data_IF_150164014497
#
_entry.id   IF_150164014497
#
_cell.length_a   1.000
_cell.length_b   1.000
_cell.length_c   1.000
_cell.angle_alpha   90.00
_cell.angle_beta   90.00
_cell.angle_gamma   90.00
#
_symmetry.space_group_name_H-M   'P 1'
#
loop_
_entity.id
_entity.type
_entity.pdbx_description
1 polymer ?
#
# COMPACT_ATOMS: atom_id res chain seq x y z
N UNK A 1 44.35 -21.65 -7.07
CA UNK A 1 44.29 -20.33 -6.82
C UNK A 1 44.44 -19.64 -5.16
N UNK A 2 45.43 -18.60 -4.91
CA UNK A 2 44.95 -18.08 -4.16
C UNK A 2 44.44 -16.58 -3.65
N UNK A 3 43.50 -16.39 -5.12
CA UNK A 3 42.78 -15.25 -4.89
C UNK A 3 41.60 -15.97 -5.85
N UNK A 4 40.47 -14.93 -5.24
CA UNK A 4 39.50 -14.86 -6.18
C UNK A 4 38.46 -13.73 -6.70
N UNK A 5 37.84 -13.32 -7.65
CA UNK A 5 37.39 -12.20 -8.43
C UNK A 5 36.84 -11.83 -7.08
N UNK A 6 36.63 -10.67 -7.25
CA UNK A 6 34.88 -9.98 -6.33
C UNK A 6 34.14 -10.00 -7.01
N UNK A 7 32.93 -10.50 -6.61
CA UNK A 7 31.63 -10.91 -7.58
C UNK A 7 31.01 -9.80 -7.58
N UNK A 8 31.06 -8.43 -6.75
CA UNK A 8 30.21 -6.97 -6.92
C UNK A 8 30.75 -6.34 -8.14
N UNK A 9 32.36 -6.31 -8.33
CA UNK A 9 32.98 -6.29 -9.17
C UNK A 9 32.12 -6.02 -10.83
N UNK A 10 31.52 -7.73 -10.96
CA UNK A 10 30.47 -8.11 -11.84
C UNK A 10 29.01 -7.51 -11.70
N UNK A 11 28.32 -8.16 -10.51
CA UNK A 11 27.47 -7.57 -9.98
C UNK A 11 26.47 -6.43 -10.27
N UNK A 12 27.32 -5.60 -9.95
CA UNK A 12 27.13 -4.00 -10.26
C UNK A 12 27.33 -3.18 -11.52
N UNK A 13 28.03 -4.15 -12.60
CA UNK A 13 27.82 -3.68 -14.06
C UNK A 13 26.47 -4.27 -14.58
N UNK A 14 25.58 -4.69 -14.39
CA UNK A 14 24.84 -5.29 -14.99
C UNK A 14 23.63 -3.93 -14.49
N UNK A 15 23.53 -2.67 -13.51
CA UNK A 15 22.22 -1.53 -13.80
C UNK A 15 22.81 -0.55 -15.06
N UNK A 16 24.01 -1.04 -15.82
CA UNK A 16 24.67 -0.15 -16.99
C UNK A 16 23.91 -1.10 -18.28
N UNK A 17 24.52 -2.48 -18.07
CA UNK A 17 25.26 -3.73 -18.94
C UNK A 17 23.76 -3.74 -19.61
N UNK A 18 23.15 -4.07 -19.26
CA UNK A 18 21.16 -4.06 -19.84
C UNK A 18 20.71 -2.70 -19.46
N UNK A 19 21.24 -1.56 -19.57
CA UNK A 19 21.21 -0.47 -20.79
C UNK A 19 21.62 -0.23 -22.38
N UNK A 20 22.15 -1.83 -22.75
CA UNK A 20 22.81 -1.75 -23.90
C UNK A 20 23.37 -0.83 -24.30
N UNK A 21 25.03 -0.23 -23.39
CA UNK A 21 25.89 0.55 -23.31
C UNK A 21 26.70 0.24 -24.00
N UNK A 22 26.56 -0.53 -25.40
CA UNK A 22 27.65 -0.37 -26.30
C UNK A 22 28.23 0.69 -27.08
N UNK A 23 27.66 1.58 -26.99
CA UNK A 23 28.27 3.41 -27.40
C UNK A 23 27.44 3.93 -25.73
N UNK A 24 28.27 4.63 -25.17
CA UNK A 24 27.83 5.65 -24.39
C UNK A 24 26.58 6.90 -24.05
N UNK A 25 25.93 5.96 -25.70
CA UNK A 25 24.79 6.66 -26.25
C UNK A 25 23.58 5.88 -26.46
N UNK A 26 23.70 5.00 -25.71
CA UNK A 26 22.13 3.88 -26.24
C UNK A 26 20.96 4.57 -25.98
N UNK A 27 19.52 4.67 -26.56
CA UNK A 27 18.29 5.24 -26.39
C UNK A 27 17.81 4.85 -24.79
N UNK A 28 18.19 3.68 -24.08
CA UNK A 28 18.03 2.72 -23.17
C UNK A 28 18.97 3.68 -21.63
N UNK A 29 19.70 3.96 -22.17
CA UNK A 29 21.11 4.49 -21.26
C UNK A 29 20.75 5.84 -21.11
N UNK A 30 20.36 6.96 -22.03
CA UNK A 30 20.01 8.09 -22.17
C UNK A 30 18.54 8.67 -21.71
N UNK A 31 17.77 7.41 -20.94
CA UNK A 31 16.14 7.66 -21.02
C UNK A 31 16.41 6.77 -19.70
N UNK A 32 16.94 6.12 -18.82
CA UNK A 32 17.00 5.39 -17.68
C UNK A 32 18.12 5.39 -16.59
N UNK A 33 19.41 5.80 -17.43
CA UNK A 33 20.91 6.26 -16.61
C UNK A 33 20.77 8.05 -16.60
N UNK A 34 21.25 8.58 -15.13
CA UNK A 34 21.61 7.78 -13.66
C UNK A 34 19.99 7.59 -13.44
N UNK A 35 19.62 6.22 -12.63
CA UNK A 35 18.81 5.85 -11.78
C UNK A 35 18.64 6.88 -10.95
N UNK A 36 17.23 7.18 -11.05
CA UNK A 36 16.54 8.30 -9.84
C UNK A 36 16.89 7.24 -8.08
N UNK A 37 16.81 6.17 -8.48
CA UNK A 37 16.46 5.57 -7.22
C UNK A 37 17.64 3.79 -7.32
N UNK A 38 18.56 4.09 -6.61
CA UNK A 38 18.75 2.21 -6.25
C UNK A 38 18.07 2.06 -5.15
N UNK A 39 17.25 0.84 -5.21
CA UNK A 39 15.98 0.33 -3.72
C UNK A 39 16.82 -1.22 -3.45
N UNK A 40 17.36 -1.09 -2.47
CA UNK A 40 18.51 -2.38 -2.08
C UNK A 40 18.27 -2.79 -0.62
N UNK A 41 18.37 -3.75 -0.26
CA UNK A 41 18.38 -4.97 0.58
C UNK A 41 19.81 -4.47 1.35
N UNK A 42 19.31 -3.49 3.30
CA UNK A 42 20.26 -2.95 3.99
C UNK A 42 21.78 -3.67 4.52
N UNK A 43 21.72 -4.92 3.57
CA UNK A 43 22.90 -5.96 3.90
C UNK A 43 24.05 -5.51 2.42
N UNK A 44 23.26 -5.25 1.50
CA UNK A 44 24.20 -4.16 0.26
C UNK A 44 24.36 -3.19 0.15
N UNK A 45 23.45 -2.35 0.79
CA UNK A 45 23.87 -0.96 0.63
C UNK A 45 25.11 -0.71 0.56
N UNK A 46 26.37 -1.03 1.24
CA UNK A 46 27.83 -0.55 1.09
C UNK A 46 28.08 -0.82 -0.01
N UNK A 47 27.26 -2.09 -0.88
CA UNK A 47 28.03 -2.09 -2.51
C UNK A 47 27.83 -0.61 -3.23
N UNK A 48 26.15 -0.54 -3.03
CA UNK A 48 25.58 0.62 -3.85
C UNK A 48 25.92 1.90 -3.25
N UNK A 49 26.47 2.55 -2.03
CA UNK A 49 26.75 3.78 -1.66
C UNK A 49 28.11 3.74 -1.47
N UNK A 50 28.96 2.85 -2.12
CA UNK A 50 30.92 3.33 -1.89
C UNK A 50 31.43 2.48 -3.00
N UNK A 51 31.03 1.18 -3.26
CA UNK A 51 31.72 0.70 -4.50
C UNK A 51 31.55 1.00 -5.98
N UNK A 52 29.99 0.90 -6.06
CA UNK A 52 29.26 1.30 -7.15
C UNK A 52 29.60 2.99 -7.44
N UNK A 53 29.31 3.62 -6.36
CA UNK A 53 30.06 5.33 -6.87
C UNK A 53 31.42 5.16 -7.65
N UNK A 54 32.16 4.56 -6.64
CA UNK A 54 33.43 4.27 -7.13
C UNK A 54 33.92 4.01 -8.53
N UNK A 55 32.73 2.75 -8.83
CA UNK A 55 32.81 2.42 -10.29
C UNK A 55 32.66 3.48 -11.16
N UNK A 56 31.84 3.91 -10.73
CA UNK A 56 31.03 4.87 -11.50
C UNK A 56 31.75 6.17 -12.14
N UNK A 57 32.18 7.23 -11.17
CA UNK A 57 33.57 8.31 -10.80
C UNK A 57 34.56 7.51 -11.83
N UNK A 58 35.07 6.52 -11.29
CA UNK A 58 36.51 6.04 -12.15
C UNK A 58 36.41 6.12 -13.61
N UNK A 59 34.92 5.51 -14.03
CA UNK A 59 34.56 5.54 -15.58
C UNK A 59 34.27 6.60 -15.89
N UNK A 60 34.32 8.33 -15.64
CA UNK A 60 33.84 9.50 -15.69
C UNK A 60 32.03 9.05 -15.92
N UNK A 61 31.16 8.44 -15.40
CA UNK A 61 29.57 7.88 -15.55
C UNK A 61 28.99 8.75 -14.39
N UNK A 62 27.83 9.05 -14.34
CA UNK A 62 26.99 10.04 -13.79
C UNK A 62 26.54 8.98 -12.62
N UNK A 63 26.63 9.26 -11.16
CA UNK A 63 26.38 8.00 -9.93
C UNK A 63 24.51 8.45 -9.94
N UNK A 64 24.11 7.46 -9.16
CA UNK A 64 22.83 7.61 -8.36
C UNK A 64 22.17 8.18 -8.01
N UNK A 65 21.19 9.04 -8.02
CA UNK A 65 20.47 10.08 -7.86
C UNK A 65 20.38 9.96 -6.08
N UNK A 66 19.85 8.43 -5.86
CA UNK A 66 19.75 7.79 -4.21
C UNK A 66 19.66 6.80 -3.97
N UNK A 67 20.49 6.35 -2.92
CA UNK A 67 20.12 5.00 -2.54
C UNK A 67 19.19 5.21 -1.06
N UNK A 68 18.55 3.93 -1.02
CA UNK A 68 17.41 3.37 -0.31
C UNK A 68 18.09 1.96 0.19
N UNK A 69 18.12 1.95 1.85
CA UNK A 69 18.25 0.77 2.31
C UNK A 69 16.69 0.37 2.65
N UNK A 70 16.46 -0.75 2.43
CA UNK A 70 15.39 -1.77 2.78
C UNK A 70 15.79 -2.38 4.24
N UNK A 71 15.15 -2.58 5.54
CA UNK A 71 15.12 -4.29 6.51
C UNK A 71 14.58 -5.65 5.68
N UNK A 72 14.97 -6.34 6.79
CA UNK A 72 14.49 -7.13 6.33
C UNK A 72 13.39 -7.80 6.78
N UNK A 73 12.90 -9.03 6.41
CA UNK A 73 11.41 -9.38 6.71
C UNK A 73 11.83 -10.41 7.98
N UNK A 74 11.45 -10.53 8.91
CA UNK A 74 11.47 -11.54 9.18
C UNK A 74 10.28 -12.27 10.06
N UNK A 75 10.14 -13.43 10.08
CA UNK A 75 9.15 -14.23 10.16
C UNK A 75 8.91 -15.14 11.86
N UNK A 76 7.59 -14.36 12.51
CA UNK A 76 7.62 -15.31 14.06
C UNK A 76 8.76 -14.57 15.15
N UNK A 77 9.47 -13.37 14.46
CA UNK A 77 10.77 -13.00 15.29
C UNK A 77 12.02 -13.46 15.36
N UNK A 78 12.33 -14.42 13.57
CA UNK A 78 13.13 -14.96 13.41
C UNK A 78 13.46 -14.67 12.51
N UNK A 79 14.88 -14.19 12.03
CA UNK A 79 15.58 -14.32 10.39
C UNK A 79 14.75 -15.41 9.72
N UNK A 80 14.53 -14.62 8.29
CA UNK A 80 14.31 -16.13 7.52
C UNK A 80 15.78 -17.00 7.25
N UNK A 81 15.50 -18.09 6.98
CA UNK A 81 16.67 -18.77 6.06
C UNK A 81 15.96 -20.09 6.10
N UNK A 82 16.57 -20.41 4.70
CA UNK A 82 16.50 -21.90 3.92
C UNK A 82 16.62 -22.91 5.19
N UNK A 83 17.99 -22.80 6.08
CA UNK A 83 18.23 -24.19 7.20
C UNK A 83 16.99 -24.17 8.17
N UNK A 84 16.35 -23.10 8.42
CA UNK A 84 15.29 -23.35 9.26
C UNK A 84 13.78 -23.53 8.95
N UNK A 85 14.11 -23.63 7.50
CA UNK A 85 12.37 -23.50 6.76
C UNK A 85 11.78 -22.68 7.57
N UNK A 86 11.79 -21.57 7.53
CA UNK A 86 11.04 -20.22 7.88
C UNK A 86 10.49 -19.60 7.12
N UNK A 87 11.09 -19.60 5.94
CA UNK A 87 10.93 -18.86 4.18
C UNK A 87 9.30 -18.96 3.52
N UNK A 88 8.72 -18.01 3.89
CA UNK A 88 7.58 -17.64 3.51
C UNK A 88 7.80 -17.74 1.69
N UNK A 89 7.05 -18.26 0.98
CA UNK A 89 6.66 -18.59 -0.06
C UNK A 89 5.55 -17.45 -0.87
N UNK A 90 5.30 -16.28 -0.93
CA UNK A 90 4.68 -14.83 -1.04
C UNK A 90 3.23 -15.60 -2.14
N UNK A 91 3.89 -16.65 -3.07
CA UNK A 91 2.90 -16.92 -4.30
C UNK A 91 1.59 -17.86 -3.83
N UNK A 92 1.53 -18.76 -2.51
CA UNK A 92 0.66 -18.87 -2.04
C UNK A 92 -0.12 -18.03 -1.08
N UNK A 93 0.13 -16.83 -0.49
CA UNK A 93 -0.78 -15.95 0.16
C UNK A 93 -1.34 -15.24 -0.94
N UNK A 94 -0.47 -15.12 -2.09
CA UNK A 94 -1.06 -14.37 -3.06
C UNK A 94 -2.33 -15.00 -4.05
N UNK A 95 -2.35 -16.11 -3.96
CA UNK A 95 -3.28 -16.96 -4.82
C UNK A 95 -4.54 -16.92 -3.73
N UNK A 96 -4.31 -17.16 -2.23
CA UNK A 96 -5.33 -17.28 -1.18
C UNK A 96 -5.92 -16.21 -1.00
N UNK A 97 -5.26 -15.10 -0.60
CA UNK A 97 -5.57 -13.71 -0.18
C UNK A 97 -5.45 -12.63 -1.38
N UNK A 98 -4.97 -12.94 -2.18
CA UNK A 98 -5.29 -11.87 -3.32
C UNK A 98 -3.36 -10.76 -3.00
N UNK A 99 -3.06 -10.40 -4.25
CA UNK A 99 -2.02 -10.22 -4.50
C UNK A 99 -2.24 -8.31 -3.72
N UNK A 100 -3.34 -8.06 -3.64
CA UNK A 100 -3.38 -6.60 -2.35
C UNK A 100 -3.43 -6.62 -1.37
N UNK A 101 -3.83 -7.59 -0.50
CA UNK A 101 -3.73 -7.84 0.87
C UNK A 101 -1.73 -8.10 1.09
N UNK A 102 -1.22 -8.90 0.48
CA UNK A 102 0.35 -9.08 0.87
C UNK A 102 0.81 -7.57 0.46
N UNK A 103 0.75 -6.63 -0.38
CA UNK A 103 1.32 -5.59 -0.50
C UNK A 103 0.73 -4.13 0.06
N UNK A 104 -0.43 -4.67 0.63
CA UNK A 104 -0.83 -3.66 1.87
C UNK A 104 -0.38 -3.65 3.08
N UNK A 105 -0.21 -5.10 3.35
CA UNK A 105 0.46 -5.99 4.79
C UNK A 105 2.06 -4.81 4.79
N UNK A 106 3.03 -5.58 3.44
CA UNK A 106 3.96 -5.78 3.43
C UNK A 106 4.61 -3.45 3.81
N UNK A 107 3.52 -2.92 3.05
CA UNK A 107 3.70 -1.35 3.10
C UNK A 107 3.25 -0.74 3.93
N UNK A 108 2.34 -1.06 4.52
CA UNK A 108 1.35 -0.67 5.82
C UNK A 108 2.21 -1.26 6.94
N UNK A 109 2.50 -2.25 7.21
CA UNK A 109 3.32 -2.91 8.47
C UNK A 109 4.85 -2.43 8.70
N UNK A 110 5.32 -2.66 7.52
CA UNK A 110 7.02 -2.38 7.41
C UNK A 110 7.11 -1.26 7.34
N UNK A 111 8.29 -0.35 8.32
CA UNK A 111 8.60 0.46 8.16
C UNK A 111 9.36 0.08 7.52
N UNK A 112 9.61 1.38 6.11
CA UNK A 112 11.16 1.15 4.87
C UNK A 112 12.49 1.44 5.80
N UNK A 113 13.40 1.11 5.43
CA UNK A 113 15.07 0.89 7.09
C UNK A 113 14.88 0.26 8.33
N UNK A 114 13.53 -0.25 8.36
CA UNK A 114 13.51 -1.39 9.84
C UNK A 114 13.39 -2.85 9.78
N UNK A 115 13.61 -3.43 9.99
CA UNK A 115 13.27 -5.42 10.22
C UNK A 115 11.75 -4.88 10.35
N UNK A 116 11.03 -6.02 9.43
CA UNK A 116 9.52 -6.19 9.62
C UNK A 116 9.61 -7.69 9.98
N UNK A 117 8.27 -7.85 11.19
CA UNK A 117 8.07 -9.22 11.32
C UNK A 117 6.68 -9.35 10.48
N UNK A 118 6.92 -10.54 10.17
CA UNK A 118 5.55 -11.06 9.24
C UNK A 118 5.08 -12.33 10.65
N UNK A 119 3.82 -12.50 10.58
CA UNK A 119 2.72 -13.88 11.06
C UNK A 119 1.73 -13.75 10.73
N UNK A 120 1.17 -14.86 9.91
CA UNK A 120 -0.03 -15.46 9.94
C UNK A 120 -0.90 -14.90 10.25
N UNK A 121 -1.31 -14.95 11.47
CA UNK A 121 -2.59 -14.00 12.25
C UNK A 121 -2.62 -12.87 12.01
N UNK A 122 -1.18 -12.37 12.01
CA UNK A 122 -1.02 -10.32 12.14
C UNK A 122 -1.55 -10.16 10.49
N UNK A 123 -1.08 -10.85 10.00
CA UNK A 123 -1.85 -10.70 7.89
C UNK A 123 -2.90 -10.55 7.99
N UNK A 124 -3.20 -12.17 8.53
CA UNK A 124 -5.09 -12.01 8.15
C UNK A 124 -5.54 -11.05 9.40
N UNK A 125 -5.78 -10.53 10.37
CA UNK A 125 -6.23 -9.71 11.21
C UNK A 125 -6.41 -8.12 10.16
N UNK A 126 -4.97 -7.98 10.16
CA UNK A 126 -5.12 -6.20 8.85
C UNK A 126 -5.48 -6.58 8.10
N UNK A 127 -5.77 -7.95 7.29
CA UNK A 127 -6.75 -7.67 6.21
C UNK A 127 -8.35 -7.52 6.69
N UNK A 128 -7.99 -8.25 7.48
CA UNK A 128 -9.49 -8.40 7.70
C UNK A 128 -10.33 -6.67 8.46
N UNK A 129 -9.54 -6.27 9.04
CA UNK A 129 -9.44 -4.70 9.86
C UNK A 129 -9.82 -3.72 9.21
N UNK A 130 -8.68 -3.68 7.73
CA UNK A 130 -8.43 -2.56 7.61
C UNK A 130 -8.85 -2.62 5.55
N UNK A 131 -8.96 -3.93 5.06
CA UNK A 131 -9.38 -4.21 3.72
C UNK A 131 -10.50 -4.42 3.51
N UNK A 132 -10.92 -5.51 4.26
CA UNK A 132 -12.58 -5.69 4.95
C UNK A 132 -13.44 -4.56 5.33
N UNK A 133 -13.57 -4.36 6.52
CA UNK A 133 -14.14 -3.57 7.56
C UNK A 133 -13.74 -2.43 7.47
N UNK A 134 -12.84 -1.48 7.07
CA UNK A 134 -12.46 -0.15 6.69
C UNK A 134 -13.11 0.32 5.74
N UNK A 135 -12.60 -0.05 4.93
CA UNK A 135 -12.78 0.44 2.88
C UNK A 135 -13.68 -0.43 2.32
N UNK A 136 -13.41 -2.00 2.22
CA UNK A 136 -14.65 -2.77 1.68
C UNK A 136 -15.93 -2.58 2.20
N UNK A 137 -16.12 -2.20 3.97
CA UNK A 137 -17.38 -1.54 4.20
C UNK A 137 -18.25 -0.08 3.79
N UNK A 138 -17.07 1.08 3.97
CA UNK A 138 -16.83 1.70 3.06
C UNK A 138 -17.93 1.91 2.33
N UNK A 139 -17.28 1.32 1.28
CA UNK A 139 -17.55 1.27 -0.25
C UNK A 139 -19.04 0.41 0.02
N UNK A 140 -19.43 -0.72 0.17
CA UNK A 140 -20.74 -1.26 0.04
C UNK A 140 -21.86 -0.83 0.96
N UNK A 141 -21.25 0.27 2.42
CA UNK A 141 -22.53 1.29 2.21
C UNK A 141 -23.17 2.15 2.01
N UNK A 142 -21.61 3.07 1.39
CA UNK A 142 -22.17 3.88 0.24
C UNK A 142 -23.15 3.69 -0.90
N UNK A 143 -21.99 2.69 -1.51
CA UNK A 143 -23.25 1.77 -2.82
C UNK A 143 -24.30 1.56 -2.39
N UNK A 144 -24.94 0.97 -1.61
CA UNK A 144 -26.31 0.44 -1.17
C UNK A 144 -26.82 1.77 -0.43
N UNK A 145 -26.42 3.07 0.11
CA UNK A 145 -27.06 3.78 0.83
C UNK A 145 -27.46 4.82 -0.96
N UNK A 146 -26.74 4.95 -1.64
CA UNK A 146 -26.81 5.37 -2.88
C UNK A 146 -28.23 5.10 -3.93
N UNK A 147 -27.58 3.66 -4.28
CA UNK A 147 -29.01 2.87 -4.92
C UNK A 147 -29.89 2.57 -4.32
N UNK A 148 -30.15 2.52 -2.84
CA UNK A 148 -31.65 2.79 -2.12
C UNK A 148 -32.00 3.86 -1.84
N UNK A 149 -31.71 5.29 -2.01
CA UNK A 149 -32.47 6.13 -1.50
C UNK A 149 -32.31 7.40 -2.56
N UNK A 150 -31.51 6.88 -3.83
CA UNK A 150 -31.14 7.73 -5.03
C UNK A 150 -31.23 6.95 -6.21
N UNK A 151 -32.01 6.02 -6.37
CA UNK A 151 -31.78 4.80 -7.64
C UNK A 151 -30.26 4.90 -7.81
N UNK A 152 -29.42 4.80 -7.52
CA UNK A 152 -28.34 4.63 -7.70
C UNK A 152 -27.11 5.79 -8.67
N UNK A 153 -28.07 7.12 -8.55
CA UNK A 153 -27.73 8.32 -9.08
C UNK A 153 -27.49 9.47 -8.53
N UNK A 154 -26.28 9.66 -8.38
CA UNK A 154 -25.86 10.88 -7.73
C UNK A 154 -25.87 12.17 -8.19
N UNK A 155 -26.62 12.74 -7.31
CA UNK A 155 -27.47 14.08 -7.88
C UNK A 155 -26.18 15.42 -7.25
N UNK A 156 -26.23 16.92 -7.81
CA UNK A 156 -25.49 18.19 -7.12
C UNK A 156 -25.48 17.92 -5.45
N UNK A 157 -24.21 18.43 -5.36
CA UNK A 157 -24.40 18.87 -3.71
C UNK A 157 -25.49 20.52 -3.62
N UNK A 158 -26.01 20.32 -2.69
CA UNK A 158 -27.15 21.62 -2.88
C UNK A 158 -27.79 21.97 -1.58
N UNK A 159 -26.90 21.33 0.04
CA UNK A 159 -26.56 21.99 1.09
C UNK A 159 -25.33 21.32 1.71
N UNK A 160 -24.75 22.16 2.57
CA UNK A 160 -23.25 22.01 2.96
C UNK A 160 -23.39 22.60 4.60
N UNK A 161 -22.87 21.56 5.16
CA UNK A 161 -22.17 21.80 6.83
C UNK A 161 -21.29 22.11 6.84
N UNK A 162 -20.69 22.27 8.28
CA UNK A 162 -19.67 21.77 8.77
C UNK A 162 -18.64 20.47 8.52
N UNK A 163 -19.07 19.63 8.62
CA UNK A 163 -18.80 17.98 8.60
C UNK A 163 -18.46 18.11 7.18
N UNK A 164 -18.78 18.35 6.71
CA UNK A 164 -18.73 18.17 4.73
C UNK A 164 -17.57 19.50 4.16
N UNK A 165 -17.25 20.48 4.94
CA UNK A 165 -16.34 21.18 5.02
C UNK A 165 -14.91 20.45 5.70
N UNK A 166 -15.01 19.59 7.13
CA UNK A 166 -13.76 19.11 7.50
C UNK A 166 -13.54 17.98 6.93
N UNK A 167 -14.36 17.29 6.12
CA UNK A 167 -14.44 15.91 5.24
C UNK A 167 -13.27 16.59 3.80
N UNK A 168 -13.98 17.52 3.32
CA UNK A 168 -13.59 17.85 1.87
C UNK A 168 -11.93 18.56 2.02
N UNK A 169 -11.74 18.97 3.48
CA UNK A 169 -10.59 19.51 4.21
C UNK A 169 -9.89 18.40 4.20
N UNK A 170 -10.28 17.42 4.81
CA UNK A 170 -8.90 16.09 5.02
C UNK A 170 -8.90 15.58 4.12
N UNK A 171 -9.71 15.44 2.77
CA UNK A 171 -9.14 14.62 1.59
C UNK A 171 -8.37 15.25 1.17
N UNK A 172 -8.90 16.84 1.01
CA UNK A 172 -7.45 17.70 -0.26
C UNK A 172 -6.11 17.59 0.89
N UNK A 173 -6.09 17.18 1.93
CA UNK A 173 -5.05 17.49 2.68
C UNK A 173 -4.29 16.32 2.97
N UNK A 174 -4.87 14.85 2.77
CA UNK A 174 -4.71 13.97 2.36
C UNK A 174 -3.39 13.31 1.86
N UNK A 175 -4.13 14.16 0.19
CA UNK A 175 -3.43 13.74 -0.72
C UNK A 175 -2.57 14.35 -1.04
N UNK A 176 -2.06 15.51 -0.07
CA UNK A 176 -0.87 16.62 -0.14
C UNK A 176 0.23 15.69 0.30
N UNK A 177 -0.09 14.84 1.77
CA UNK A 177 0.18 14.46 3.08
C UNK A 177 0.71 13.03 2.30
N UNK A 178 0.25 12.11 1.59
CA UNK A 178 0.35 10.86 0.76
C UNK A 178 1.39 11.57 -0.35
N UNK A 179 1.45 12.13 -0.92
CA UNK A 179 2.47 12.71 -2.40
C UNK A 179 3.48 12.95 -1.55
N UNK A 180 3.77 13.47 -0.21
CA UNK A 180 4.79 13.96 0.78
C UNK A 180 5.91 12.95 1.18
N UNK A 181 4.86 11.98 1.83
CA UNK A 181 5.34 10.50 2.58
C UNK A 181 5.39 9.69 1.47
N UNK A 182 4.89 9.68 -0.03
CA UNK A 182 5.89 8.41 -1.30
C UNK A 182 6.87 8.91 -1.76
N UNK A 183 7.17 10.40 -1.89
CA UNK A 183 8.60 11.25 -2.03
C UNK A 183 9.82 11.25 -0.82
N UNK A 184 9.00 10.86 0.41
CA UNK A 184 9.96 10.71 1.49
C UNK A 184 10.53 8.93 1.56
N UNK A 185 9.64 8.38 0.74
CA UNK A 185 9.64 6.49 0.66
C UNK A 185 9.45 6.32 2.14
N UNK A 186 8.53 7.38 2.84
CA UNK A 186 7.64 6.84 3.97
C UNK A 186 6.57 6.08 3.87
N UNK A 187 6.57 4.93 3.00
CA UNK A 187 5.30 4.65 2.53
C UNK A 187 4.25 4.03 3.25
N UNK A 188 4.70 3.78 4.97
CA UNK A 188 3.61 3.18 5.76
C UNK A 188 2.74 4.72 6.58
N UNK A 189 3.62 5.54 6.02
CA UNK A 189 2.91 7.15 6.29
C UNK A 189 2.23 7.32 5.07
N UNK A 190 1.98 6.82 4.38
CA UNK A 190 1.22 7.54 3.22
C UNK A 190 0.06 6.63 3.34
N UNK A 191 0.44 5.35 3.76
CA UNK A 191 -1.08 4.41 4.15
C UNK A 191 -1.83 4.79 5.28
N UNK A 192 -0.99 5.42 6.14
CA UNK A 192 -1.56 5.35 7.43
C UNK A 192 -2.56 7.11 7.47
N UNK A 193 -2.04 7.64 6.30
CA UNK A 193 -2.50 9.18 6.16
C UNK A 193 -4.03 9.11 5.21
N UNK A 194 -4.26 7.70 4.30
CA UNK A 194 -5.33 7.40 3.56
C UNK A 194 -6.53 7.04 4.48
N UNK A 195 -5.76 5.65 5.68
CA UNK A 195 -6.49 5.24 6.48
C UNK A 195 -7.49 6.05 7.10
N UNK A 196 -6.50 7.07 7.88
CA UNK A 196 -7.01 8.12 8.37
C UNK A 196 -8.40 8.69 7.86
N UNK A 197 -8.04 9.13 6.85
CA UNK A 197 -9.02 9.48 5.80
C UNK A 197 -10.16 8.33 5.61
N UNK A 198 -10.02 7.05 5.48
CA UNK A 198 -11.24 6.06 5.23
C UNK A 198 -11.86 6.40 6.75
N UNK A 199 -11.34 6.40 7.83
CA UNK A 199 -12.18 5.91 9.13
C UNK A 199 -12.71 7.48 9.29
N UNK A 200 -12.22 8.30 9.16
CA UNK A 200 -13.09 9.84 9.42
C UNK A 200 -14.02 9.69 8.08
N UNK A 201 -14.05 9.39 7.23
CA UNK A 201 -15.35 9.19 5.81
C UNK A 201 -16.12 7.93 6.59
N UNK A 202 -15.64 6.71 7.17
CA UNK A 202 -16.89 5.64 8.21
C UNK A 202 -17.56 7.02 9.15
N UNK A 203 -16.86 7.46 10.01
CA UNK A 203 -17.44 8.67 11.27
C UNK A 203 -18.23 9.15 10.40
N UNK A 204 -17.88 10.06 9.46
CA UNK A 204 -19.33 10.85 8.40
C UNK A 204 -20.44 10.25 8.57
N UNK A 205 -20.46 8.76 7.94
CA UNK A 205 -21.69 8.38 7.79
C UNK A 205 -22.86 8.29 9.33
N UNK A 206 -21.74 8.23 10.27
CA UNK A 206 -22.26 8.03 11.76
C UNK A 206 -22.90 8.87 12.45
N UNK A 207 -22.77 10.02 11.99
CA UNK A 207 -22.48 11.62 12.05
C UNK A 207 -23.92 12.42 11.37
N UNK A 208 -23.57 11.70 10.03
CA UNK A 208 -24.80 12.88 9.46
C UNK A 208 -25.91 11.52 9.11
N UNK A 209 -25.85 10.15 9.75
CA UNK A 209 -27.43 9.81 9.89
C UNK A 209 -28.08 9.60 8.79
N UNK A 210 -27.30 9.26 7.81
CA UNK A 210 -28.63 8.99 6.16
C UNK A 210 -29.55 8.44 5.72
N UNK A 211 -29.65 7.49 6.96
CA UNK A 211 -30.75 6.50 7.26
C UNK A 211 -32.15 7.41 8.13
N UNK A 212 -31.69 8.24 8.98
CA UNK A 212 -32.89 9.11 9.69
C UNK A 212 -32.84 10.65 8.31
N UNK A 213 -32.38 10.97 7.59
CA UNK A 213 -32.84 11.45 6.46
C UNK A 213 -33.58 11.17 5.58
N UNK A 214 -33.25 10.28 5.10
CA UNK A 214 -34.14 9.25 4.24
C UNK A 214 -35.71 8.94 4.49
N UNK A 215 -35.90 8.75 6.27
CA UNK A 215 -37.28 8.34 6.74
C UNK A 215 -37.84 10.25 6.50
N UNK A 216 -36.99 11.13 6.47
CA UNK A 216 -37.97 12.52 6.46
C UNK A 216 -38.62 12.99 5.13
N UNK A 217 -39.90 13.83 5.58
CA UNK A 217 -40.40 14.25 4.51
C UNK A 217 -40.11 15.35 4.49
N UNK A 218 -39.12 16.03 5.00
CA UNK A 218 -38.84 17.50 5.01
C UNK A 218 -37.60 17.85 3.87
N UNK A 219 -37.81 18.68 2.93
CA UNK A 219 -37.31 19.40 1.72
C UNK A 219 -35.78 19.60 1.94
N UNK A 220 -35.59 19.88 2.79
CA UNK A 220 -34.50 20.30 3.57
C UNK A 220 -33.48 18.92 4.37
N UNK A 221 -34.32 17.52 4.52
CA UNK A 221 -33.62 16.56 4.86
C UNK A 221 -33.16 15.58 3.51
N UNK A 222 -33.74 16.43 2.66
CA UNK A 222 -33.95 15.45 1.60
C UNK A 222 -32.86 15.92 0.64
N UNK A 223 -32.26 17.46 0.85
CA UNK A 223 -31.74 17.96 -0.30
C UNK A 223 -30.03 17.46 0.90
N UNK A 224 -30.13 17.46 2.00
CA UNK A 224 -29.22 17.11 2.68
C UNK A 224 -28.41 15.75 2.61
N UNK A 225 -29.58 14.47 2.38
CA UNK A 225 -28.83 13.44 2.05
C UNK A 225 -28.60 13.19 0.99
N UNK A 226 -28.92 13.76 -0.45
CA UNK A 226 -27.98 14.25 -1.51
C UNK A 226 -26.73 14.72 -1.31
N UNK A 227 -26.66 15.54 -1.01
CA UNK A 227 -25.12 16.06 -0.44
C UNK A 227 -24.21 15.14 0.55
N UNK A 228 -24.65 14.50 1.10
CA UNK A 228 -24.13 13.54 2.00
C UNK A 228 -23.66 12.33 1.01
N UNK A 229 -24.58 11.33 0.29
CA UNK A 229 -24.46 10.57 -0.52
C UNK A 229 -23.38 11.03 -1.72
N UNK A 230 -23.17 12.53 -2.06
CA UNK A 230 -22.23 12.76 -2.71
C UNK A 230 -20.89 13.02 -2.73
N UNK A 231 -20.91 13.64 -1.09
CA UNK A 231 -19.31 13.89 -0.12
C UNK A 231 -18.93 12.44 -0.34
N UNK A 232 -19.97 10.92 -0.11
CA UNK A 232 -19.32 9.90 0.22
C UNK A 232 -18.81 9.02 -0.99
N UNK A 233 -19.35 9.33 -1.91
CA UNK A 233 -18.99 8.74 -3.52
C UNK A 233 -17.55 10.09 -3.77
N UNK A 234 -17.49 11.11 -3.28
CA UNK A 234 -16.25 11.64 -3.73
C UNK A 234 -15.04 11.38 -2.81
N UNK A 235 -15.52 11.32 -1.93
CA UNK A 235 -14.54 10.45 -0.95
C UNK A 235 -13.69 8.94 -1.31
N UNK A 236 -14.81 8.08 -1.97
CA UNK A 236 -14.00 7.12 -2.22
C UNK A 236 -13.55 7.10 -3.55
N UNK A 237 -13.95 8.00 -4.89
CA UNK A 237 -12.95 8.50 -5.70
C UNK A 237 -11.64 8.87 -5.34
N UNK A 238 -11.58 9.86 -4.52
CA UNK A 238 -10.22 10.62 -4.08
C UNK A 238 -9.30 9.01 -3.57
N UNK A 239 -10.17 8.67 -2.45
CA UNK A 239 -9.45 6.71 -1.65
C UNK A 239 -9.04 6.35 -2.82
N UNK A 240 -9.69 6.08 -3.95
CA UNK A 240 -9.24 4.99 -4.90
C UNK A 240 -8.35 5.26 -5.25
N UNK A 241 -8.15 6.67 -5.81
CA UNK A 241 -6.74 7.23 -6.89
C UNK A 241 -5.79 6.87 -5.53
N UNK A 242 -5.82 7.39 -4.28
CA UNK A 242 -4.48 7.05 -3.09
C UNK A 242 -4.15 5.89 -2.77
N UNK A 243 -4.90 4.72 -3.21
CA UNK A 243 -4.51 3.56 -2.74
C UNK A 243 -4.13 2.78 -3.64
N UNK A 244 -4.48 3.45 -5.34
CA UNK A 244 -3.97 3.01 -6.65
C UNK A 244 -2.49 2.24 -6.56
N UNK A 245 -1.48 2.70 -5.92
CA UNK A 245 -0.46 1.85 -6.22
C UNK A 245 -0.18 0.60 -5.20
N UNK A 246 -1.29 0.50 -4.31
CA UNK A 246 -1.04 -0.45 -3.39
C UNK A 246 -1.51 -0.93 -3.56
N UNK A 247 -2.85 -0.96 -3.77
CA UNK A 247 -4.30 -2.05 -4.11
C UNK A 247 -4.80 -1.95 -5.60
N UNK A 248 -3.68 -2.32 -6.40
CA UNK A 248 -3.98 -2.94 -8.01
C UNK A 248 -5.02 -2.97 -8.30
N UNK A 249 -5.29 -4.12 -7.67
CA UNK A 249 -6.86 -4.81 -7.92
C UNK A 249 -8.23 -4.20 -7.23
N UNK A 250 -8.28 -3.32 -6.05
CA UNK A 250 -9.09 -3.14 -5.31
C UNK A 250 -9.71 -1.56 -6.46
N UNK A 251 -8.36 -0.90 -5.88
CA UNK A 251 -8.86 0.42 -6.75
C UNK A 251 -9.81 0.55 -7.72
N UNK A 252 -9.17 -0.16 -9.43
CA UNK A 252 -9.99 -0.25 -9.93
C UNK A 252 -11.60 -0.34 -10.06
N UNK A 253 -12.18 -1.77 -9.17
CA UNK A 253 -13.40 -1.88 -9.02
C UNK A 253 -13.76 -0.92 -7.87
N UNK A 254 -13.53 -0.09 -6.87
CA UNK A 254 -14.26 1.02 -6.05
C UNK A 254 -14.40 2.29 -7.03
N UNK A 255 -13.53 2.41 -8.61
CA UNK A 255 -13.95 3.43 -9.52
C UNK A 255 -14.79 2.74 -10.42
N UNK A 256 -14.82 1.38 -10.72
CA UNK A 256 -16.34 0.69 -11.56
C UNK A 256 -17.29 0.64 -11.14
N UNK A 257 -17.38 0.00 -9.11
CA UNK A 257 -18.73 1.02 -8.23
C UNK A 257 -19.08 2.26 -8.36
N UNK A 258 -17.90 3.20 -8.81
CA UNK A 258 -18.89 4.67 -8.71
C UNK A 258 -19.38 5.06 -9.95
N UNK A 259 -19.28 4.06 -10.91
CA UNK A 259 -19.64 4.16 -12.04
C UNK A 259 -18.84 4.93 -13.18
N UNK A 260 -17.65 4.91 -12.71
CA UNK A 260 -16.35 6.50 -13.36
C UNK A 260 -15.71 5.90 -14.25
N UNK A 261 -15.61 5.91 -15.46
CA UNK A 261 -14.88 5.60 -16.62
C UNK A 261 -13.05 6.51 -16.47
N UNK A 262 -11.89 5.78 -17.17
CA UNK A 262 -11.31 6.30 -17.74
C UNK A 262 -9.75 6.18 -16.19
N UNK A 263 -10.00 5.19 -15.78
CA UNK A 263 -9.26 5.09 -14.30
C UNK A 263 -7.84 5.49 -14.46
N UNK A 264 -7.22 4.66 -15.41
CA UNK A 264 -5.89 4.41 -15.80
C UNK A 264 -5.44 6.24 -16.56
N UNK A 265 -6.23 7.41 -16.60
CA UNK A 265 -5.98 8.91 -16.83
C UNK A 265 -5.84 9.18 -15.52
N UNK A 266 -6.29 8.81 -14.40
CA UNK A 266 -6.74 9.51 -12.95
C UNK A 266 -5.39 9.49 -12.56
N UNK A 267 -4.85 11.02 -12.00
CA UNK A 267 -3.93 11.33 -11.10
C UNK A 267 -3.86 11.97 -9.96
N UNK A 268 -2.64 11.88 -9.28
CA UNK A 268 -2.75 11.83 -8.30
C UNK A 268 -2.94 13.78 -8.17
N UNK A 269 -3.05 14.83 -8.83
CA UNK A 269 -3.61 15.79 -8.70
C UNK A 269 -4.89 16.04 -9.30
N UNK A 270 -5.71 14.48 -9.43
CA UNK A 270 -7.02 14.56 -9.28
C UNK A 270 -7.99 14.59 -7.84
N UNK A 271 -6.76 13.67 -6.96
CA UNK A 271 -7.11 13.68 -5.60
C UNK A 271 -6.98 14.63 -4.57
N UNK A 272 -6.17 15.65 -5.32
CA UNK A 272 -6.30 17.24 -4.55
C UNK A 272 -7.28 18.15 -4.84
N UNK A 273 -8.25 17.56 -5.57
CA UNK A 273 -9.15 18.30 -5.81
C UNK A 273 -10.51 18.18 -5.68
N UNK A 274 -11.28 18.57 -4.87
CA UNK A 274 -12.39 18.38 -4.02
C UNK A 274 -14.25 18.39 -5.22
N UNK A 275 -15.10 17.63 -5.30
CA UNK A 275 -16.28 17.78 -6.06
C UNK A 275 -15.82 17.63 -7.68
N UNK A 276 -15.32 16.44 -8.22
CA UNK A 276 -15.10 16.03 -9.45
C UNK A 276 -16.29 15.12 -10.30
N UNK A 277 -16.91 14.27 -9.14
CA UNK A 277 -17.59 13.49 -9.48
C UNK A 277 -18.99 14.30 -10.39
N UNK A 278 -19.10 13.89 -11.81
CA UNK A 278 -19.93 14.48 -12.03
C UNK A 278 -21.87 14.52 -11.97
N UNK A 279 -22.77 15.71 -11.69
CA UNK A 279 -24.18 14.79 -11.85
C UNK A 279 -24.44 13.91 -12.63
N UNK A 280 -25.55 13.50 -12.04
CA UNK A 280 -26.17 12.05 -12.91
C UNK A 280 -25.16 11.27 -13.32
N UNK A 281 -24.00 10.80 -12.44
CA UNK A 281 -23.17 10.04 -11.86
C UNK A 281 -23.44 8.71 -11.88
N UNK A 282 -23.66 7.43 -12.04
CA UNK A 282 -24.80 5.90 -11.82
C UNK A 282 -23.52 5.40 -11.28
N UNK A 283 -23.92 4.99 -10.05
CA UNK A 283 -23.65 4.16 -9.05
C UNK A 283 -23.72 2.96 -9.14
N UNK A 284 -22.62 1.71 -9.72
CA UNK A 284 -22.97 0.35 -9.57
C UNK A 284 -23.06 -0.21 -8.46
N UNK A 285 -24.27 -1.48 -8.33
CA UNK A 285 -23.70 -2.50 -7.09
C UNK A 285 -22.53 -3.72 -7.44
N UNK A 286 -21.78 -3.55 -6.88
CA UNK A 286 -20.74 -4.75 -7.59
C UNK A 286 -20.94 -6.09 -6.12
N UNK A 287 -20.10 -6.77 -6.44
CA UNK A 287 -19.75 -8.07 -5.22
C UNK A 287 -18.69 -6.65 -4.44
N UNK A 288 -17.92 -7.09 -3.09
CA UNK A 288 -17.36 -7.19 -1.87
C UNK A 288 -15.96 -7.14 -2.50
N UNK A 289 -14.97 -6.28 -2.47
CA UNK A 289 -13.89 -6.06 -3.09
C UNK A 289 -12.68 -6.86 -2.26
N UNK A 290 -13.00 -6.75 -1.01
CA UNK A 290 -12.04 -7.81 0.02
C UNK A 290 -12.96 -9.14 0.75
N UNK A 291 -12.80 -9.93 0.89
CA UNK A 291 -13.78 -11.25 1.56
C UNK A 291 -12.96 -11.18 2.78
N UNK A 292 -14.22 -11.36 4.00
CA UNK A 292 -13.42 -11.65 5.51
C UNK A 292 -12.35 -13.09 5.81
N UNK A 293 -12.01 -13.35 6.02
CA UNK A 293 -10.82 -14.43 6.54
C UNK A 293 -10.82 -15.22 7.46
N UNK A 294 -10.67 -16.21 8.04
CA UNK A 294 -10.63 -16.78 9.16
C UNK A 294 -9.57 -16.67 9.68
N UNK A 295 -9.15 -16.44 10.83
CA UNK A 295 -7.49 -16.25 11.56
C UNK A 295 -7.31 -17.78 12.31
N UNK A 296 -6.38 -18.97 11.84
CA UNK A 296 -6.32 -19.83 12.10
C UNK A 296 -6.02 -19.68 13.43
N UNK A 297 -6.69 -20.56 14.55
CA UNK A 297 -6.10 -21.07 16.01
C UNK A 297 -4.57 -21.42 16.11
N UNK A 298 -3.89 -20.55 16.60
CA UNK A 298 -2.55 -20.80 16.95
C UNK A 298 -2.75 -22.42 17.33
N UNK A 299 -2.13 -23.04 17.07
CA UNK A 299 -1.69 -24.18 17.10
C UNK A 299 -0.53 -24.36 18.11
N UNK A 300 -0.24 -23.87 19.72
CA UNK A 300 0.88 -23.83 19.90
C UNK A 300 1.58 -25.30 19.51
N UNK A 301 2.76 -25.01 19.03
CA UNK A 301 3.85 -25.14 18.89
C UNK A 301 4.30 -26.07 20.13
N UNK A 302 4.46 -27.51 19.92
CA UNK A 302 4.45 -28.22 21.15
C UNK A 302 6.05 -27.52 21.54
N UNK A 303 6.25 -27.17 22.79
CA UNK A 303 7.66 -26.76 23.47
C UNK A 303 8.42 -27.98 23.31
N UNK A 304 9.08 -28.35 22.30
CA UNK A 304 10.32 -28.87 22.24
C UNK A 304 11.65 -28.58 23.66
N UNK A 305 10.95 -28.89 24.97
CA UNK A 305 12.32 -29.08 25.78
C UNK A 305 13.67 -29.35 24.59
N UNK A 306 14.29 -28.31 24.63
CA UNK A 306 15.49 -28.27 23.98
C UNK A 306 16.50 -28.75 25.35
N UNK A 307 16.92 -29.84 25.88
CA UNK A 307 17.57 -30.61 26.46
C UNK A 307 18.82 -29.38 26.19
N UNK A 308 19.42 -28.90 27.30
CA UNK A 308 20.88 -28.83 27.75
C UNK A 308 21.89 -29.39 27.63
N UNK A 309 21.57 -30.69 27.16
CA UNK A 309 22.75 -31.78 26.82
C UNK A 309 23.76 -31.38 25.88
N UNK A 310 22.95 -30.22 24.90
CA UNK A 310 23.41 -30.44 23.38
C UNK A 310 24.83 -29.41 23.54
N UNK A 311 24.58 -28.05 24.15
CA UNK A 311 25.72 -27.07 24.13
C UNK A 311 26.93 -27.10 25.00
N UNK A 312 26.90 -28.46 25.93
CA UNK A 312 28.23 -28.61 26.68
C UNK A 312 28.86 -29.04 26.08
N UNK A 313 28.91 -30.02 24.59
CA UNK A 313 29.79 -31.00 23.95
C UNK A 313 30.28 -30.07 22.52
N UNK A 314 29.89 -29.22 22.74
CA UNK A 314 30.33 -28.38 21.42
C UNK A 314 31.58 -27.10 22.06
N UNK A 315 31.13 -27.00 23.13
CA UNK A 315 32.34 -26.00 23.58
C UNK A 315 33.76 -26.80 24.30
N UNK A 316 33.60 -28.26 24.01
CA UNK A 316 34.75 -29.08 24.68
C UNK A 316 35.69 -28.92 23.49
N UNK A 317 34.76 -29.43 22.08
CA UNK A 317 35.72 -30.13 21.15
C UNK A 317 36.77 -28.28 20.35
N UNK A 318 36.62 -27.35 21.05
CA UNK A 318 37.17 -25.93 20.17
C UNK A 318 38.33 -25.64 20.85
N UNK A 319 38.88 -26.43 22.21
CA UNK A 319 40.26 -26.00 22.49
C UNK A 319 41.36 -27.33 22.61
N UNK A 320 41.42 -27.77 21.22
CA UNK A 320 42.29 -29.32 21.15
C UNK A 320 42.96 -28.34 19.75
#
# INVERSE_FOLDING_TARGET
PKHVVYVWFDALVNYISALEPSEHNGDLYKKFWPADLHLVGKEIVRFHTIIWPIMLMSLELPIPKQVFGHGWMIVDGTKMSKSLGNVIDPVPLIETYGSDALRYFLLSEIQLGKDGNFTLPGFIQRVNTDLANDLGNLLNRTVAMVQKYHDGVLTNVVDVDDRDRDLSTMAVQTAKDFETHMEAMELNKAIRTVWAFISRTNKYIDETMPWALAKSQEEGDQKRLQSVMYHLAEALRIIAILVSPILTKGAPKIWDQLGLAGFADATLADAQVWIQLPAGTKVLKGEPIYPRFEIPEMVEAPVTEVKEEAIATEAAQAVE
#
